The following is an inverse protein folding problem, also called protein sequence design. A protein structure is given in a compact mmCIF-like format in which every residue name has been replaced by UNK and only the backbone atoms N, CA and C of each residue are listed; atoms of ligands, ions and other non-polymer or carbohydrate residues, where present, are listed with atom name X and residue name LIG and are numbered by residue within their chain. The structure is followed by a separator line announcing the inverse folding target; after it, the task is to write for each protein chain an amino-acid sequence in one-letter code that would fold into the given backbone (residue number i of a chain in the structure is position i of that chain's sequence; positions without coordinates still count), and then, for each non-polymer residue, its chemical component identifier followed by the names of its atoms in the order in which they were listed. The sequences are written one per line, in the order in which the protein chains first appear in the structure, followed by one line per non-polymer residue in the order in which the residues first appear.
data_IF_454581142927
#
_entry.id   IF_454581142927
#
_cell.length_a   1.000
_cell.length_b   1.000
_cell.length_c   1.000
_cell.angle_alpha   90.00
_cell.angle_beta   90.00
_cell.angle_gamma   90.00
#
_symmetry.space_group_name_H-M   'P 1'
#
loop_
_entity.id
_entity.type
_entity.pdbx_description
1 polymer ?
#
# COMPACT_ATOMS: atom_id res chain seq x y z
N UNK A 1 1.66 30.01 14.91
CA UNK A 1 0.66 30.28 13.75
C UNK A 1 1.06 29.36 12.64
N UNK A 2 2.21 29.08 12.23
CA UNK A 2 2.75 28.69 11.05
C UNK A 2 2.66 27.49 11.51
N UNK A 3 2.71 26.62 12.62
CA UNK A 3 2.71 25.17 13.27
C UNK A 3 1.30 24.93 12.91
N UNK A 4 -0.22 25.88 12.91
CA UNK A 4 -1.26 25.37 13.09
C UNK A 4 -2.20 25.17 12.05
N UNK A 5 -0.96 26.38 10.48
CA UNK A 5 -1.69 26.10 9.31
C UNK A 5 -1.12 24.80 8.54
N UNK A 6 0.17 24.27 8.94
CA UNK A 6 0.88 23.58 9.05
C UNK A 6 -0.02 21.77 8.85
N UNK A 7 -0.19 22.13 10.28
CA UNK A 7 -1.12 21.09 11.09
C UNK A 7 -2.27 20.89 9.75
N UNK A 8 -3.18 22.15 9.73
CA UNK A 8 -4.48 21.75 8.72
C UNK A 8 -4.45 21.78 7.53
N UNK A 9 -3.40 22.07 6.87
CA UNK A 9 -2.86 21.46 5.30
C UNK A 9 -2.35 19.75 5.29
N UNK A 10 -1.64 19.57 6.61
CA UNK A 10 -1.77 18.21 6.81
C UNK A 10 -2.76 16.93 6.56
N UNK A 11 -3.71 17.56 8.01
CA UNK A 11 -4.85 16.67 7.98
C UNK A 11 -5.51 16.68 6.90
N UNK A 12 -5.68 17.77 5.73
CA UNK A 12 -6.51 18.08 4.29
C UNK A 12 -6.11 16.71 3.99
N UNK A 13 -5.01 17.31 3.88
CA UNK A 13 -3.97 15.79 2.82
C UNK A 13 -4.28 14.12 2.64
N UNK A 14 -4.17 14.03 4.74
CA UNK A 14 -4.20 12.70 5.23
C UNK A 14 -5.97 12.30 4.74
N UNK A 15 -7.07 13.67 4.82
CA UNK A 15 -8.27 12.88 4.92
C UNK A 15 -8.28 12.83 3.45
N UNK A 16 -7.90 13.54 2.35
CA UNK A 16 -7.99 13.24 0.57
C UNK A 16 -7.63 12.19 0.35
N UNK A 17 -6.43 11.43 1.41
CA UNK A 17 -5.77 10.09 0.97
C UNK A 17 -5.77 9.17 1.66
N UNK A 18 -6.52 9.13 2.65
CA UNK A 18 -7.12 8.09 3.52
C UNK A 18 -7.17 6.76 3.19
N UNK A 19 -7.58 6.73 1.68
CA UNK A 19 -8.11 5.49 1.12
C UNK A 19 -6.87 5.03 0.20
N UNK A 20 -6.11 5.64 -0.23
CA UNK A 20 -5.06 4.66 -0.52
C UNK A 20 -3.80 4.25 0.62
N UNK A 21 -3.89 5.36 1.68
CA UNK A 21 -3.14 4.89 2.86
C UNK A 21 -3.89 3.76 3.72
N UNK A 22 -5.12 3.24 3.50
CA UNK A 22 -5.85 2.30 4.07
C UNK A 22 -5.62 1.09 3.13
N UNK A 23 -5.76 1.36 1.62
CA UNK A 23 -5.14 0.14 0.88
C UNK A 23 -3.91 -0.40 0.88
N UNK A 24 -3.24 0.75 1.29
CA UNK A 24 -1.58 0.11 1.08
C UNK A 24 -1.38 -0.63 2.67
N UNK A 25 -1.96 -0.17 3.79
CA UNK A 25 -2.06 -0.89 4.85
C UNK A 25 -2.66 -1.89 4.87
N UNK A 26 -3.62 -2.16 4.47
CA UNK A 26 -4.49 -3.77 4.61
C UNK A 26 -3.62 -4.59 3.57
N UNK A 27 -3.03 -4.32 2.87
CA UNK A 27 -2.22 -5.21 2.04
C UNK A 27 -1.18 -5.97 2.62
N UNK A 28 -0.39 -5.55 3.91
CA UNK A 28 0.65 -5.32 4.99
C UNK A 28 0.17 -6.31 5.73
N UNK A 29 -0.75 -5.78 6.41
CA UNK A 29 -1.11 -6.10 7.55
C UNK A 29 -1.36 -7.39 8.22
N UNK A 30 -1.35 -8.08 9.29
CA UNK A 30 -1.36 -9.51 9.54
C UNK A 30 -2.70 -9.42 10.33
N UNK A 31 -3.69 -8.61 11.19
CA UNK A 31 -4.46 -8.71 11.63
C UNK A 31 -5.32 -7.13 11.64
N UNK A 32 -5.87 -7.01 12.26
CA UNK A 32 -7.00 -5.56 12.77
C UNK A 32 -5.90 -4.57 13.55
N UNK A 33 -5.17 -5.56 14.70
CA UNK A 33 -4.50 -4.90 15.57
C UNK A 33 -2.97 -4.33 14.77
N UNK A 34 -2.78 -5.25 13.98
CA UNK A 34 -1.41 -4.43 13.31
C UNK A 34 -1.65 -3.59 12.34
N UNK A 35 -2.91 -4.04 11.89
CA UNK A 35 -3.38 -2.28 11.02
C UNK A 35 -3.20 -1.46 11.24
N UNK A 36 -3.88 -1.12 12.40
CA UNK A 36 -4.06 0.40 13.53
C UNK A 36 -2.74 0.61 13.71
N UNK A 37 -1.94 -0.27 13.77
CA UNK A 37 -0.36 0.24 14.08
C UNK A 37 0.18 0.65 12.92
N UNK A 38 0.32 0.08 12.09
CA UNK A 38 0.70 0.31 10.75
C UNK A 38 0.17 1.39 10.08
N UNK A 39 -1.41 1.62 10.36
CA UNK A 39 -1.82 2.73 9.83
C UNK A 39 -1.38 4.11 10.23
N UNK A 40 -1.30 3.96 11.96
CA UNK A 40 -0.14 5.11 12.58
C UNK A 40 1.04 5.43 11.94
N UNK A 41 1.78 4.15 11.98
CA UNK A 41 3.01 4.62 11.62
C UNK A 41 3.49 4.91 10.12
N UNK A 42 2.79 4.98 9.47
CA UNK A 42 2.10 5.66 7.80
C UNK A 42 2.14 7.03 8.21
N UNK A 43 1.00 7.18 8.61
CA UNK A 43 0.73 8.74 9.10
C UNK A 43 1.53 9.60 9.86
N UNK A 44 2.28 8.71 10.92
CA UNK A 44 3.55 9.70 11.87
C UNK A 44 4.52 9.90 10.69
N UNK A 45 5.09 9.17 9.24
CA UNK A 45 6.49 8.88 8.45
C UNK A 45 5.96 10.20 7.43
N UNK A 46 4.69 9.94 7.45
CA UNK A 46 4.06 11.21 6.37
C UNK A 46 4.41 12.35 6.93
N UNK A 47 3.92 12.85 8.48
CA UNK A 47 4.25 13.89 9.11
C UNK A 47 5.56 14.46 9.08
N UNK A 48 6.48 13.38 9.67
CA UNK A 48 8.02 13.69 9.73
C UNK A 48 8.18 14.14 8.44
N UNK A 49 7.86 13.63 7.03
CA UNK A 49 8.45 14.14 6.21
C UNK A 49 7.40 15.15 5.37
N UNK A 50 6.33 15.54 5.39
CA UNK A 50 6.09 16.65 5.41
C UNK A 50 6.54 18.24 5.10
N UNK A 51 7.69 18.22 5.87
CA UNK A 51 8.21 20.07 5.57
C UNK A 51 9.04 19.70 4.20
N UNK A 52 9.66 18.35 3.89
CA UNK A 52 10.68 18.10 2.80
C UNK A 52 9.78 17.72 1.73
N UNK A 53 8.22 17.38 1.91
CA UNK A 53 7.52 17.72 0.94
C UNK A 53 7.64 18.84 -0.01
N UNK A 54 7.89 18.66 -1.60
CA UNK A 54 8.39 19.91 -2.11
C UNK A 54 7.21 20.07 -3.17
N UNK A 55 6.10 19.42 -2.91
CA UNK A 55 4.76 19.61 -3.58
C UNK A 55 5.06 19.22 -4.71
N UNK A 56 6.17 18.68 -5.59
CA UNK A 56 6.17 18.56 -6.85
C UNK A 56 5.91 17.27 -7.31
N UNK A 57 4.91 17.11 -8.05
CA UNK A 57 3.91 15.52 -8.57
C UNK A 57 2.97 15.48 -8.26
N UNK A 58 2.42 14.58 -8.10
CA UNK A 58 1.46 13.91 -7.53
C UNK A 58 1.23 13.30 -6.54
N UNK A 59 0.89 14.60 -4.92
CA UNK A 59 0.68 13.67 -3.44
C UNK A 59 0.77 12.46 -3.55
N UNK A 60 -0.30 11.61 -4.15
CA UNK A 60 -0.70 10.17 -4.09
C UNK A 60 0.68 9.77 -3.83
N UNK A 61 1.68 9.58 -5.14
CA UNK A 61 3.17 9.32 -5.49
C UNK A 61 3.89 9.35 -3.78
N UNK A 62 3.84 10.02 -3.39
CA UNK A 62 4.48 10.66 -2.18
C UNK A 62 4.19 9.74 -0.93
N UNK A 63 2.79 9.62 -0.99
CA UNK A 63 2.05 8.76 0.12
C UNK A 63 2.72 7.60 -0.39
N UNK A 64 2.15 7.36 -1.31
CA UNK A 64 2.94 5.67 -1.98
C UNK A 64 4.30 5.29 -1.18
N UNK A 65 5.01 6.37 -2.17
CA UNK A 65 6.65 5.82 -1.37
C UNK A 65 6.74 5.86 0.14
N UNK A 66 6.34 6.73 1.27
CA UNK A 66 6.10 6.49 2.49
C UNK A 66 5.47 5.91 3.00
N UNK A 67 4.01 5.50 2.73
CA UNK A 67 3.30 4.21 3.15
C UNK A 67 3.98 2.72 2.61
N UNK A 68 4.33 2.54 1.32
CA UNK A 68 5.11 1.38 0.53
C UNK A 68 6.00 1.14 1.63
N UNK A 69 7.33 2.65 1.83
CA UNK A 69 8.57 1.85 2.77
C UNK A 69 8.10 1.29 4.51
N UNK A 70 7.27 2.29 4.53
CA UNK A 70 7.07 1.77 6.33
C UNK A 70 6.48 0.15 6.09
N UNK A 71 5.33 0.29 5.20
CA UNK A 71 4.76 -1.09 5.27
C UNK A 71 5.56 -2.08 4.62
N UNK A 72 6.48 -2.48 4.00
CA UNK A 72 7.72 -3.59 3.46
C UNK A 72 7.78 -3.61 4.78
N UNK A 73 8.75 -2.22 5.40
CA UNK A 73 9.56 -2.53 6.70
C UNK A 73 9.17 -3.34 7.72
N UNK A 74 7.66 -3.08 8.33
CA UNK A 74 7.03 -3.72 8.77
C UNK A 74 7.07 -5.55 8.53
N UNK A 75 6.35 -5.45 7.29
CA UNK A 75 6.60 -6.98 6.50
C UNK A 75 7.83 -7.73 6.75
N UNK A 76 9.14 -6.72 6.44
CA UNK A 76 10.32 -7.44 7.33
C UNK A 76 10.17 -7.93 8.47
N UNK A 77 10.19 -7.46 9.26
CA UNK A 77 10.09 -7.39 10.24
C UNK A 77 9.11 -8.62 11.55
N UNK A 78 8.48 -8.44 10.59
CA UNK A 78 7.45 -9.79 10.79
C UNK A 78 7.59 -11.17 10.39
N UNK A 79 8.14 -11.27 9.21
CA UNK A 79 8.39 -12.58 8.57
C UNK A 79 10.29 -12.76 9.44
N UNK A 80 10.90 -12.13 10.40
CA UNK A 80 11.92 -12.13 11.08
C UNK A 80 11.48 -12.99 12.46
N UNK A 81 10.42 -12.38 13.12
CA UNK A 81 9.85 -13.14 14.10
C UNK A 81 9.19 -13.94 13.79
N UNK A 82 8.98 -14.77 12.53
CA UNK A 82 8.37 -16.04 12.19
C UNK A 82 7.04 -16.05 12.20
N UNK A 83 6.17 -14.84 12.33
CA UNK A 83 4.65 -14.50 12.47
C UNK A 83 4.51 -14.63 10.96
N UNK A 84 3.09 -15.22 10.52
CA UNK A 84 2.87 -15.90 9.35
C UNK A 84 1.40 -15.03 8.74
N UNK A 85 1.22 -14.42 7.43
CA UNK A 85 -0.14 -13.58 8.05
C UNK A 85 -1.10 -14.78 7.43
N UNK A 86 -2.32 -14.11 8.52
CA UNK A 86 -3.71 -15.17 7.88
C UNK A 86 -4.36 -14.60 7.49
N UNK A 87 -4.84 -15.13 6.12
CA UNK A 87 -5.96 -14.82 5.23
C UNK A 87 -7.15 -14.56 5.68
N UNK A 88 -7.38 -15.23 7.35
CA UNK A 88 -8.75 -14.98 7.20
C UNK A 88 -9.09 -14.11 8.65
N UNK A 89 -7.93 -13.30 8.81
CA UNK A 89 -7.73 -12.19 9.61
C UNK A 89 -8.11 -10.90 8.60
N UNK A 90 -7.35 -11.04 7.15
CA UNK A 90 -7.51 -9.56 6.25
C UNK A 90 -9.34 -9.62 6.00
N UNK A 91 -9.83 -11.39 5.85
CA UNK A 91 -11.03 -11.02 5.52
C UNK A 91 -11.88 -10.30 6.85
N UNK A 92 -11.67 -10.41 8.05
CA UNK A 92 -11.83 -10.12 9.15
C UNK A 92 -12.47 -8.30 8.98
N UNK A 93 -11.07 -7.88 8.37
CA UNK A 93 -11.39 -6.18 8.22
C UNK A 93 -12.01 -5.71 6.83
N UNK A 94 -12.63 -6.65 6.03
CA UNK A 94 -13.19 -6.11 5.10
C UNK A 94 -14.17 -6.61 5.25
N UNK A 95 -15.16 -7.33 5.97
CA UNK A 95 -16.23 -7.35 6.56
C UNK A 95 -17.29 -6.97 6.83
N UNK A 96 -16.18 -5.42 7.58
CA UNK A 96 -17.02 -4.25 8.41
C UNK A 96 -17.20 -3.52 7.20
N UNK A 97 -16.74 -3.13 6.18
CA UNK A 97 -16.86 -2.43 4.64
C UNK A 97 -18.05 -2.75 3.88
N UNK A 98 -19.27 -2.39 4.47
CA UNK A 98 -20.71 -3.05 3.51
C UNK A 98 -20.53 -2.84 1.99
N UNK A 99 -19.59 -2.41 1.40
CA UNK A 99 -19.42 -1.99 -0.13
C UNK A 99 -18.55 -3.46 -0.79
N UNK A 100 -18.09 -4.09 -0.09
CA UNK A 100 -17.17 -5.23 -0.95
C UNK A 100 -17.71 -6.34 -0.93
N UNK A 101 -17.60 -6.56 -2.66
CA UNK A 101 -18.12 -7.25 -3.97
C UNK A 101 -17.28 -8.54 -3.40
N UNK A 102 -17.73 -10.22 -3.23
CA UNK A 102 -17.06 -11.59 -3.23
C UNK A 102 -15.73 -10.74 -4.42
N UNK A 103 -15.71 -10.21 -5.66
CA UNK A 103 -14.79 -10.56 -6.71
C UNK A 103 -13.46 -9.64 -5.70
N UNK A 104 -14.13 -8.31 -5.02
CA UNK A 104 -12.78 -7.41 -4.66
C UNK A 104 -12.11 -8.35 -3.68
N UNK A 105 -12.94 -9.35 -2.57
CA UNK A 105 -12.15 -10.18 -1.86
C UNK A 105 -11.50 -10.97 -2.60
N UNK A 106 -12.00 -11.43 -3.14
CA UNK A 106 -10.95 -12.56 -4.45
C UNK A 106 -9.83 -12.04 -4.70
N UNK A 107 -10.26 -10.85 -5.12
CA UNK A 107 -8.62 -9.97 -5.54
C UNK A 107 -7.51 -9.98 -4.21
N UNK A 108 -8.04 -9.55 -3.15
CA UNK A 108 -7.32 -8.92 -2.34
C UNK A 108 -6.61 -10.34 -2.15
N UNK A 109 -7.13 -11.50 -1.65
CA UNK A 109 -6.59 -12.86 -1.47
C UNK A 109 -5.17 -13.59 -2.70
N UNK A 110 -5.44 -13.02 -3.53
CA UNK A 110 -4.45 -13.47 -4.58
C UNK A 110 -3.97 -12.34 -4.40
N UNK A 111 -3.89 -11.10 -4.48
CA UNK A 111 -2.47 -10.14 -3.96
C UNK A 111 -1.80 -10.64 -2.76
N UNK A 112 -2.51 -10.97 -1.96
CA UNK A 112 -1.91 -11.40 -0.75
C UNK A 112 -1.19 -12.27 -0.49
N UNK A 113 -1.22 -13.36 -1.82
CA UNK A 113 -0.49 -14.25 -2.25
C UNK A 113 0.79 -13.76 -2.88
N UNK A 114 1.49 -12.25 -3.33
CA UNK A 114 2.11 -12.27 -3.64
C UNK A 114 3.38 -11.40 -2.36
N UNK A 115 4.49 -11.72 -3.17
CA UNK A 115 5.65 -11.46 -2.27
C UNK A 115 5.35 -9.74 -2.03
N UNK A 116 5.89 -8.87 -0.69
CA UNK A 116 5.95 -7.70 -0.33
C UNK A 116 6.42 -7.03 -1.39
N UNK A 117 7.35 -6.94 -2.74
CA UNK A 117 7.79 -5.99 -3.79
C UNK A 117 6.74 -6.43 -4.63
N UNK A 118 6.38 -7.45 -4.99
CA UNK A 118 5.07 -7.91 -6.24
C UNK A 118 3.95 -7.19 -5.48
N UNK A 119 3.46 -6.98 -4.22
CA UNK A 119 1.93 -6.31 -3.66
C UNK A 119 2.36 -5.28 -4.02
N UNK A 120 3.41 -4.36 -3.88
CA UNK A 120 3.81 -2.80 -4.15
C UNK A 120 3.38 -2.67 -5.58
N UNK A 121 3.91 -3.34 -6.57
CA UNK A 121 3.76 -3.42 -8.28
C UNK A 121 2.18 -3.23 -8.18
N UNK A 122 1.56 -4.46 -7.97
CA UNK A 122 0.25 -4.83 -8.71
C UNK A 122 -0.46 -3.65 -8.00
N UNK A 123 -0.18 -2.78 -6.51
CA UNK A 123 -1.13 -2.31 -6.24
C UNK A 123 -1.24 -0.48 -7.26
N UNK A 124 0.42 -0.23 -7.62
CA UNK A 124 0.47 0.96 -7.77
C UNK A 124 -0.43 0.92 -9.18
N UNK A 125 -0.02 -0.69 -10.17
CA UNK A 125 -0.43 -0.54 -11.10
C UNK A 125 -2.02 -0.59 -11.70
N UNK A 126 -2.76 -1.23 -10.25
CA UNK A 126 -4.27 -1.39 -10.10
C UNK A 126 -4.68 0.28 -10.02
N UNK A 127 -3.89 1.57 -9.07
CA UNK A 127 -4.04 2.64 -9.53
C UNK A 127 -3.82 3.72 -10.36
N UNK A 128 -3.85 3.09 -11.92
CA UNK A 128 -3.45 3.85 -13.20
C UNK A 128 -2.21 4.37 -12.84
N UNK A 129 -1.47 4.10 -12.10
CA UNK A 129 0.06 4.59 -12.19
C UNK A 129 0.37 3.77 -13.65
N UNK A 130 1.23 4.75 -14.57
CA UNK A 130 2.26 4.34 -15.44
C UNK A 130 3.87 3.64 -15.04
N UNK A 131 3.84 2.84 -15.88
CA UNK A 131 5.02 1.88 -16.10
C UNK A 131 6.85 3.22 -15.30
N UNK A 132 6.47 4.31 -15.72
CA UNK A 132 7.13 5.31 -15.60
C UNK A 132 7.25 5.80 -14.38
N UNK A 133 5.39 5.87 -13.86
CA UNK A 133 5.29 6.51 -12.68
C UNK A 133 5.69 5.43 -10.87
N UNK A 134 5.54 4.62 -11.68
CA UNK A 134 5.78 3.39 -10.51
C UNK A 134 7.59 3.09 -10.88
N UNK A 135 7.88 3.33 -11.65
CA UNK A 135 9.60 3.05 -11.64
C UNK A 135 9.57 4.09 -10.47
N UNK A 136 9.82 5.28 -10.70
CA UNK A 136 9.98 6.20 -10.24
C UNK A 136 9.54 6.37 -8.37
N UNK A 137 8.11 5.84 -8.24
CA UNK A 137 7.87 5.49 -6.25
C UNK A 137 8.95 4.23 -6.20
N UNK A 138 9.14 3.10 -7.05
CA UNK A 138 9.67 2.02 -6.20
C UNK A 138 11.23 1.99 -6.47
N UNK A 139 11.58 2.76 -7.04
CA UNK A 139 13.07 3.36 -7.22
C UNK A 139 13.81 2.26 -8.06
N UNK A 140 13.13 1.69 -9.13
CA UNK A 140 13.95 0.43 -10.06
C UNK A 140 13.47 1.18 -11.78
N UNK A 141 14.27 0.57 -12.50
CA UNK A 141 13.79 0.96 -14.41
C UNK A 141 12.68 0.73 -14.17
N UNK A 142 12.24 1.63 -15.02
CA UNK A 142 10.90 0.72 -15.98
C UNK A 142 10.90 -0.59 -16.35
N UNK A 143 12.00 -0.64 -17.41
CA UNK A 143 11.97 -1.70 -17.61
C UNK A 143 11.87 -3.32 -16.65
N UNK A 144 11.97 -2.70 -15.69
CA UNK A 144 11.98 -3.58 -14.62
C UNK A 144 10.53 -4.13 -14.38
N UNK A 145 9.94 -2.93 -14.11
CA UNK A 145 8.41 -2.45 -13.95
C UNK A 145 7.99 -3.30 -15.07
N UNK A 146 7.82 -3.69 -16.10
CA UNK A 146 7.26 -3.94 -17.19
C UNK A 146 7.26 -5.46 -16.69
N UNK A 147 8.82 -5.84 -17.04
CA UNK A 147 8.90 -7.56 -16.51
C UNK A 147 8.44 -8.14 -16.00
N UNK A 148 8.23 -7.59 -14.46
CA UNK A 148 7.89 -8.02 -13.13
C UNK A 148 6.24 -7.91 -13.04
N UNK A 149 5.94 -6.90 -14.06
CA UNK A 149 4.19 -7.17 -13.91
C UNK A 149 3.49 -7.99 -14.66
N UNK A 150 4.40 -8.17 -15.96
CA UNK A 150 3.81 -9.03 -16.66
C UNK A 150 3.58 -10.61 -15.81
N UNK A 151 4.72 -10.76 -15.41
CA UNK A 151 4.62 -12.14 -14.15
C UNK A 151 3.94 -12.01 -13.33
N UNK A 152 3.78 -11.01 -12.90
CA UNK A 152 2.54 -10.58 -11.51
C UNK A 152 1.29 -11.17 -12.44
N UNK A 153 0.93 -10.88 -13.48
CA UNK A 153 -0.51 -10.71 -13.81
C UNK A 153 -0.56 -12.45 -14.68
N UNK A 154 0.48 -12.98 -14.75
CA UNK A 154 0.25 -14.44 -15.01
C UNK A 154 -0.21 -15.45 -13.86
N UNK A 155 0.99 -15.09 -13.04
CA UNK A 155 0.45 -15.89 -11.65
C UNK A 155 -0.81 -15.49 -11.57
N UNK A 156 -1.37 -14.43 -11.44
CA UNK A 156 -2.74 -13.97 -10.92
C UNK A 156 -3.55 -14.69 -11.85
N UNK A 157 -3.28 -15.03 -13.07
CA UNK A 157 -4.46 -15.90 -14.55
C UNK A 157 -4.25 -16.84 -13.95
N UNK A 158 -3.24 -17.16 -13.90
CA UNK A 158 -2.96 -19.00 -13.54
C UNK A 158 -3.70 -19.26 -12.15
N UNK A 159 -3.83 -18.94 -11.12
CA UNK A 159 -4.28 -18.55 -9.75
C UNK A 159 -5.69 -18.66 -10.10
N UNK A 160 -6.32 -18.02 -10.34
CA UNK A 160 -7.60 -17.51 -11.09
C UNK A 160 -8.41 -18.71 -11.55
N UNK A 161 -7.55 -19.54 -12.76
CA UNK A 161 -7.82 -20.24 -13.46
C UNK A 161 -7.76 -21.55 -12.90
N UNK A 162 -7.14 -21.82 -11.34
CA UNK A 162 -7.11 -22.96 -10.92
C UNK A 162 -8.06 -23.14 -9.69
#
# INVERSE_FOLDING_TARGET
MEQNMKEKQFTSLIEEYKRVIYKICYMYATDGDNFKDLYQDVVINLWKGFEGYERKGKPSSWIYRVGLNTCISFYRQQQRRGEHTSLDSLYGLEAEDSGTTKRLKEMYRLIAGLDKFERALILLWLDENSYEEIAEIVGVPRNTVASRLKRIKDKLTKQENS
#
